data_IF_299435917984
#
_entry.id   IF_299435917984
#
_cell.length_a   1.000
_cell.length_b   1.000
_cell.length_c   1.000
_cell.angle_alpha   90.00
_cell.angle_beta   90.00
_cell.angle_gamma   90.00
#
_symmetry.space_group_name_H-M   'P 1'
#
loop_
_entity.id
_entity.type
_entity.pdbx_description
1 polymer ?
#
# COMPACT_ATOMS: atom_id res chain seq x y z
N UNK A 1 5.60 20.89 -24.77
CA UNK A 1 6.19 18.93 -24.67
C UNK A 1 4.73 18.49 -23.59
N UNK A 2 4.75 17.31 -22.87
CA UNK A 2 4.06 16.81 -22.37
C UNK A 2 4.67 16.93 -20.57
N UNK A 3 6.17 16.86 -20.76
CA UNK A 3 6.39 17.39 -19.24
C UNK A 3 6.11 18.92 -18.82
N UNK A 4 5.73 19.75 -19.71
CA UNK A 4 5.40 21.23 -18.79
C UNK A 4 4.51 21.34 -19.21
N UNK A 5 3.38 20.47 -19.72
CA UNK A 5 1.70 20.37 -19.13
C UNK A 5 1.44 19.42 -18.17
N UNK A 6 2.19 18.66 -17.84
CA UNK A 6 1.86 17.67 -16.66
C UNK A 6 1.66 17.97 -15.56
N UNK A 7 0.95 17.97 -14.79
CA UNK A 7 0.56 18.71 -12.89
C UNK A 7 0.96 17.47 -12.48
N UNK A 8 -0.36 16.52 -12.37
CA UNK A 8 0.00 15.68 -11.84
C UNK A 8 -1.15 13.71 -12.64
N UNK A 9 -0.29 12.74 -11.97
CA UNK A 9 -0.88 11.25 -12.37
C UNK A 9 -1.45 11.18 -11.54
N UNK A 10 -2.76 10.28 -11.78
CA UNK A 10 -3.55 9.52 -10.40
C UNK A 10 -4.09 8.56 -10.71
N UNK A 11 -3.36 7.16 -10.61
CA UNK A 11 -3.67 6.04 -10.96
C UNK A 11 -4.74 5.82 -10.09
N UNK A 12 -5.70 4.76 -10.63
CA UNK A 12 -7.13 3.87 -9.64
C UNK A 12 -6.88 2.46 -10.23
N UNK A 13 -7.00 2.01 -8.97
CA UNK A 13 -7.76 0.22 -9.12
C UNK A 13 -8.82 0.54 -7.85
N UNK A 14 -10.15 -0.28 -8.32
CA UNK A 14 -11.30 -0.33 -7.83
C UNK A 14 -11.19 -1.87 -7.13
N UNK A 15 -11.13 -1.60 -6.14
CA UNK A 15 -11.63 -2.70 -5.08
C UNK A 15 -12.85 -3.42 -4.51
N UNK A 16 -12.96 -4.44 -4.52
CA UNK A 16 -14.41 -5.37 -3.85
C UNK A 16 -14.02 -4.27 -1.94
N UNK A 17 -15.29 -4.24 -1.75
CA UNK A 17 -15.22 -3.68 -0.41
C UNK A 17 -15.51 -4.94 0.51
N UNK A 18 -15.07 -5.16 1.78
CA UNK A 18 -15.25 -6.19 2.95
C UNK A 18 -16.25 -6.41 2.77
N UNK A 19 -17.17 -5.95 2.78
CA UNK A 19 -18.88 -5.82 3.34
C UNK A 19 -19.26 -6.83 2.02
N UNK A 20 -18.73 -6.80 0.79
CA UNK A 20 -19.30 -7.40 -0.98
C UNK A 20 -19.93 -6.21 -1.41
N UNK A 21 -20.55 -5.00 -0.75
CA UNK A 21 -21.40 -4.17 -1.15
C UNK A 21 -20.88 -2.56 -2.19
N UNK A 22 -19.97 -3.35 -2.69
CA UNK A 22 -19.39 -2.16 -3.40
C UNK A 22 -18.28 -1.98 -3.82
N UNK A 23 -17.66 -1.34 -4.00
CA UNK A 23 -15.90 -0.69 -4.67
C UNK A 23 -15.60 0.24 -4.14
N UNK A 24 -14.35 0.50 -3.95
CA UNK A 24 -13.54 1.37 -3.50
C UNK A 24 -12.13 1.58 -4.17
N UNK A 25 -12.13 2.61 -4.47
CA UNK A 25 -11.00 3.32 -5.27
C UNK A 25 -9.70 3.25 -4.12
N UNK A 26 -8.60 2.31 -4.48
CA UNK A 26 -7.02 2.18 -3.89
C UNK A 26 -6.22 3.50 -5.50
N UNK A 27 -5.75 4.84 -4.76
CA UNK A 27 -5.27 5.61 -5.47
C UNK A 27 -3.55 5.52 -5.87
N UNK A 28 -2.85 5.94 -6.61
CA UNK A 28 -1.40 6.03 -6.49
C UNK A 28 -1.54 7.69 -7.45
N UNK A 29 -1.02 8.59 -6.48
CA UNK A 29 -0.94 10.36 -6.65
C UNK A 29 0.32 10.53 -6.95
N UNK A 30 0.90 11.17 -8.55
CA UNK A 30 2.36 11.16 -8.51
C UNK A 30 1.97 12.62 -8.80
N UNK A 31 2.74 13.83 -7.90
CA UNK A 31 2.65 14.97 -8.87
C UNK A 31 3.94 15.27 -9.56
N UNK A 32 3.91 16.04 -10.90
CA UNK A 32 5.49 16.57 -11.34
C UNK A 32 5.57 17.59 -11.09
N UNK A 33 6.75 16.64 -10.03
CA UNK A 33 8.01 18.03 -9.63
C UNK A 33 8.73 17.79 -10.36
N UNK A 34 9.54 19.21 -10.36
CA UNK A 34 10.60 19.30 -11.08
C UNK A 34 11.67 18.09 -11.49
N UNK A 35 12.01 17.44 -10.65
CA UNK A 35 12.20 16.17 -10.80
C UNK A 35 11.95 15.34 -11.88
N UNK A 36 10.81 14.93 -11.73
CA UNK A 36 10.10 13.95 -12.68
C UNK A 36 9.77 14.80 -13.61
N UNK A 37 9.55 15.90 -14.15
CA UNK A 37 9.80 16.87 -15.30
C UNK A 37 11.01 16.53 -15.87
N UNK A 38 11.96 16.53 -14.83
CA UNK A 38 13.16 16.35 -16.11
C UNK A 38 13.60 14.72 -16.12
N UNK A 39 13.26 13.89 -15.56
CA UNK A 39 13.43 12.62 -15.72
C UNK A 39 12.48 12.08 -17.07
N UNK A 40 11.42 13.11 -17.27
CA UNK A 40 10.19 13.01 -18.56
C UNK A 40 11.35 13.65 -20.01
N UNK A 41 11.72 14.41 -19.68
CA UNK A 41 12.51 15.10 -20.73
C UNK A 41 13.72 14.36 -21.58
N UNK A 42 14.63 13.69 -20.51
CA UNK A 42 15.33 13.08 -20.63
C UNK A 42 15.54 11.33 -21.16
N UNK A 43 14.07 11.14 -21.16
CA UNK A 43 13.31 9.99 -21.39
C UNK A 43 14.05 8.73 -20.45
N UNK A 44 13.98 9.36 -19.08
CA UNK A 44 14.42 8.36 -18.09
C UNK A 44 13.62 8.55 -16.88
N UNK A 45 12.24 7.61 -17.66
CA UNK A 45 11.11 7.46 -17.18
C UNK A 45 10.91 6.53 -16.04
N UNK A 46 11.88 5.52 -15.99
CA UNK A 46 12.02 3.87 -15.48
C UNK A 46 12.66 4.33 -14.09
N UNK A 47 12.97 5.34 -13.74
CA UNK A 47 13.30 6.31 -12.32
C UNK A 47 12.35 7.02 -11.57
N UNK A 48 11.26 7.44 -11.90
CA UNK A 48 9.96 7.81 -11.46
C UNK A 48 9.52 6.82 -10.18
N UNK A 49 9.53 5.40 -10.43
CA UNK A 49 8.99 5.09 -9.15
C UNK A 49 9.81 4.95 -7.86
N UNK A 50 11.27 5.06 -8.24
CA UNK A 50 11.92 5.59 -6.55
C UNK A 50 12.22 7.13 -6.52
N UNK A 51 11.16 7.85 -7.26
CA UNK A 51 11.20 9.25 -6.66
C UNK A 51 9.54 8.88 -6.16
N UNK A 52 9.08 8.53 -6.62
CA UNK A 52 7.66 8.11 -5.87
C UNK A 52 7.41 7.74 -4.68
N UNK A 53 8.31 6.73 -4.12
CA UNK A 53 8.54 5.84 -3.15
C UNK A 53 9.24 6.84 -2.09
N UNK A 54 10.09 8.01 -2.44
CA UNK A 54 10.75 8.53 -1.83
C UNK A 54 10.37 9.81 -1.22
N UNK A 55 9.50 10.13 -2.12
CA UNK A 55 9.10 11.71 -2.47
C UNK A 55 7.88 11.79 -1.35
N UNK A 56 8.36 12.39 -0.23
CA UNK A 56 7.85 13.12 1.10
C UNK A 56 7.08 14.42 0.35
N UNK A 57 6.46 14.35 -0.84
CA UNK A 57 5.94 16.15 -1.27
C UNK A 57 4.41 15.85 -0.42
N UNK A 58 4.04 16.84 -0.16
CA UNK A 58 2.45 16.89 0.08
C UNK A 58 1.63 16.60 -1.13
N UNK A 59 0.96 15.53 -0.63
CA UNK A 59 -0.27 15.09 -1.93
C UNK A 59 0.58 14.17 -2.58
N UNK A 60 1.62 13.38 -2.60
CA UNK A 60 2.30 12.32 -3.29
C UNK A 60 1.40 11.24 -2.31
N UNK A 61 1.16 9.67 -2.66
CA UNK A 61 0.92 8.45 -2.86
C UNK A 61 1.38 7.39 -3.47
N UNK A 62 2.32 6.52 -2.79
CA UNK A 62 2.22 5.13 -4.05
C UNK A 62 0.89 3.97 -3.18
N UNK A 63 0.11 3.29 -4.88
CA UNK A 63 -0.71 2.85 -3.78
C UNK A 63 -0.52 1.68 -3.35
N UNK A 64 0.71 1.41 -2.61
CA UNK A 64 0.85 0.78 -1.64
C UNK A 64 0.47 1.02 -0.23
N UNK A 65 1.13 2.78 -0.06
CA UNK A 65 0.49 3.43 1.28
C UNK A 65 -1.73 3.41 1.12
N UNK A 66 -1.81 3.43 0.06
CA UNK A 66 -3.04 3.90 0.07
C UNK A 66 -3.90 2.19 0.37
N UNK A 67 -3.43 0.97 -0.37
CA UNK A 67 -3.68 0.03 0.12
C UNK A 67 -3.01 -0.39 1.52
N UNK A 68 -2.54 -0.30 2.29
CA UNK A 68 -2.23 -0.09 3.68
C UNK A 68 -3.06 0.81 4.48
N UNK A 69 -3.79 1.82 4.26
CA UNK A 69 -4.64 2.15 5.27
C UNK A 69 -5.94 2.16 4.88
N UNK A 70 -6.20 1.64 3.80
CA UNK A 70 -7.76 1.09 3.28
C UNK A 70 -7.87 -0.32 3.97
N UNK A 71 -6.71 -1.23 4.04
CA UNK A 71 -6.55 -2.29 5.27
C UNK A 71 -6.80 -2.26 6.58
N UNK A 72 -6.08 -1.02 6.39
CA UNK A 72 -6.15 -0.54 8.68
C UNK A 72 -7.20 -0.34 8.83
N UNK A 73 -7.77 0.75 8.03
CA UNK A 73 -9.26 1.17 8.27
C UNK A 73 -10.12 -0.31 7.73
N UNK A 74 -9.84 -1.42 7.90
CA UNK A 74 -10.68 -2.61 7.55
C UNK A 74 -11.85 -2.58 6.54
N UNK A 75 -11.83 -1.32 5.97
CA UNK A 75 -12.81 -0.99 3.96
C UNK A 75 -12.51 -2.67 2.82
N UNK A 76 -11.16 -3.09 2.76
CA UNK A 76 -10.65 -4.05 2.05
C UNK A 76 -10.21 -5.18 2.76
N UNK A 77 -10.53 -5.96 1.97
CA UNK A 77 -9.32 -7.68 2.74
C UNK A 77 -7.68 -7.15 2.36
N UNK A 78 -7.47 -7.82 3.74
CA UNK A 78 -5.74 -8.09 3.17
C UNK A 78 -5.41 -9.08 1.92
N UNK A 79 -6.07 -9.78 1.87
CA UNK A 79 -5.84 -10.75 0.22
C UNK A 79 -5.83 -10.12 -0.64
N UNK A 80 -6.95 -8.70 -0.58
CA UNK A 80 -7.19 -8.42 -2.12
C UNK A 80 -6.31 -7.43 -2.51
N UNK A 81 -5.81 -6.63 -1.38
CA UNK A 81 -5.02 -5.75 -1.46
C UNK A 81 -3.21 -6.52 -1.69
N UNK A 82 -3.22 -7.68 -1.31
CA UNK A 82 -2.17 -8.46 -1.97
C UNK A 82 -1.44 -8.62 -3.12
N UNK A 83 -2.98 -8.74 -4.12
CA UNK A 83 -3.02 -9.46 -5.08
C UNK A 83 -2.68 -8.31 -6.16
N UNK A 84 -2.72 -6.88 -5.88
CA UNK A 84 -2.72 -5.65 -6.99
C UNK A 84 -1.28 -4.53 -6.26
N UNK A 85 -1.22 -4.97 -4.98
CA UNK A 85 0.23 -4.13 -4.16
C UNK A 85 1.53 -4.60 -5.42
N UNK A 86 2.12 -3.76 -5.44
CA UNK A 86 3.06 -3.54 -6.36
C UNK A 86 4.30 -4.24 -5.32
N UNK A 87 4.32 -4.10 -3.98
CA UNK A 87 5.04 -5.16 -2.87
C UNK A 87 4.23 -5.52 -2.03
N UNK A 88 3.31 -6.68 -2.82
CA UNK A 88 2.57 -7.85 -1.92
C UNK A 88 3.11 -8.36 -0.42
N UNK A 89 4.36 -8.40 -0.44
CA UNK A 89 5.36 -8.86 1.09
C UNK A 89 4.35 -8.15 2.32
N UNK A 90 4.04 -6.23 2.18
CA UNK A 90 3.15 -5.82 3.25
C UNK A 90 2.35 -6.18 3.27
N UNK A 91 1.50 -6.91 2.62
CA UNK A 91 -0.19 -8.13 2.99
C UNK A 91 0.29 -8.97 3.13
N UNK A 92 1.67 -9.64 3.23
CA UNK A 92 1.78 -11.20 4.26
C UNK A 92 1.67 -10.96 5.38
N UNK A 93 1.29 -12.45 5.48
CA UNK A 93 0.82 -12.81 6.82
C UNK A 93 2.01 -12.28 7.61
N UNK A 94 1.26 -11.00 8.93
CA UNK A 94 2.00 -11.10 10.18
C UNK A 94 1.96 -12.60 10.98
N UNK A 95 2.62 -12.67 11.55
CA UNK A 95 3.24 -13.93 12.42
C UNK A 95 2.96 -13.02 13.70
N UNK A 96 1.83 -12.51 14.07
CA UNK A 96 1.68 -12.06 15.37
C UNK A 96 0.71 -13.49 16.05
N UNK A 97 0.78 -14.39 16.03
CA UNK A 97 0.14 -15.12 16.73
C UNK A 97 0.36 -14.55 18.43
N UNK A 98 -0.44 -14.21 18.53
CA UNK A 98 -1.03 -13.75 20.03
C UNK A 98 -1.03 -15.04 20.42
N UNK A 99 -0.22 -16.17 20.68
CA UNK A 99 0.01 -16.95 22.35
C UNK A 99 -1.01 -16.40 23.42
N UNK A 100 -1.90 -16.63 23.42
CA UNK A 100 -2.78 -17.02 24.72
C UNK A 100 -2.61 -18.51 25.03
N UNK A 101 -1.03 -17.79 25.59
CA UNK A 101 -0.48 -18.78 26.54
C UNK A 101 -1.47 -19.46 27.56
N UNK A 102 -2.44 -20.20 26.84
CA UNK A 102 -3.35 -21.27 28.10
C UNK A 102 -2.74 -21.59 29.46
N UNK A 103 -2.18 -20.89 30.56
CA UNK A 103 -1.57 -21.40 31.49
C UNK A 103 -1.90 -22.48 32.10
N UNK A 104 -3.63 -22.48 31.93
CA UNK A 104 -4.38 -23.46 32.98
C UNK A 104 -3.91 -25.17 32.69
N UNK A 105 -2.90 -25.40 31.75
CA UNK A 105 -2.22 -26.78 31.12
C UNK A 105 -0.99 -26.38 31.78
N UNK A 106 -0.59 -26.32 32.30
CA UNK A 106 1.30 -25.82 33.19
C UNK A 106 1.32 -26.27 34.18
N UNK A 107 -0.03 -26.22 35.15
CA UNK A 107 -0.54 -26.48 36.62
C UNK A 107 -0.30 -27.75 37.25
N UNK A 108 -0.89 -28.84 36.11
CA UNK A 108 -1.46 -30.06 36.58
C UNK A 108 -0.27 -30.80 37.10
N UNK A 109 0.80 -31.04 36.74
CA UNK A 109 1.90 -31.96 36.39
C UNK A 109 3.09 -31.74 37.62
N UNK A 110 3.19 -30.86 38.74
CA UNK A 110 3.97 -30.94 40.21
C UNK A 110 2.88 -31.71 41.08
N UNK A 111 2.22 -32.74 41.31
CA UNK A 111 2.28 -32.91 42.61
C UNK A 111 3.61 -34.22 42.54
N UNK A 112 4.16 -33.59 43.40
CA UNK A 112 5.70 -33.89 44.07
C UNK A 112 5.61 -32.91 45.37
#
# INVERSE_FOLDING_TARGET
MMSESLEAVIAQKLLQTKDKKGRIPALEIMIATTAIRNLIREDRIYQIPFCDATGGVEGMQTLDQDLQRLVSQGKIQRRAAAQIAENPKLFGRMYYRTFSIDFSRVFHSLKL
#
